data_IF_321102030717
#
_entry.id   IF_321102030717
#
_cell.length_a   1.000
_cell.length_b   1.000
_cell.length_c   1.000
_cell.angle_alpha   90.00
_cell.angle_beta   90.00
_cell.angle_gamma   90.00
#
_symmetry.space_group_name_H-M   'P 1'
#
loop_
_entity.id
_entity.type
_entity.pdbx_description
1 polymer ?
#
# COMPACT_ATOMS: atom_id res chain seq x y z
N UNK A 1 -7.40 20.48 3.67
CA UNK A 1 -8.76 19.67 3.73
C UNK A 1 -8.04 18.11 4.72
N UNK A 2 -8.32 18.00 5.60
CA UNK A 2 -8.46 16.71 6.38
C UNK A 2 -9.22 15.57 5.43
N UNK A 3 -7.81 14.72 5.33
CA UNK A 3 -8.27 13.43 4.17
C UNK A 3 -9.63 12.83 4.83
N UNK A 4 -9.98 11.60 3.40
CA UNK A 4 -11.18 10.93 4.37
C UNK A 4 -10.11 9.37 4.70
N UNK A 5 -9.64 9.03 5.28
CA UNK A 5 -8.52 8.33 5.87
C UNK A 5 -9.18 8.25 7.33
N UNK A 6 -8.82 10.03 7.89
CA UNK A 6 -9.08 10.06 9.24
C UNK A 6 -10.48 9.60 9.35
N UNK A 7 -11.27 10.25 8.91
CA UNK A 7 -12.75 10.03 9.08
C UNK A 7 -13.01 8.76 9.15
N UNK A 8 -12.61 7.96 8.42
CA UNK A 8 -13.17 6.56 8.12
C UNK A 8 -12.39 5.29 8.76
N UNK A 9 -11.02 5.49 9.10
CA UNK A 9 -10.34 4.53 10.21
C UNK A 9 -11.32 3.86 11.48
N UNK A 10 -11.28 5.08 11.92
CA UNK A 10 -12.18 4.67 13.48
C UNK A 10 -13.32 3.38 13.06
N UNK A 11 -14.26 3.64 12.03
CA UNK A 11 -15.08 3.05 11.82
C UNK A 11 -15.21 1.86 10.49
N UNK A 12 -13.68 1.81 9.64
CA UNK A 12 -13.60 0.38 8.52
C UNK A 12 -12.81 0.46 9.22
N UNK A 13 -11.74 0.12 10.05
CA UNK A 13 -10.56 -0.52 10.51
C UNK A 13 -10.67 -0.92 12.01
N UNK A 14 -10.74 0.24 12.68
CA UNK A 14 -10.59 -0.11 14.46
C UNK A 14 -12.02 -0.50 14.71
N UNK A 15 -12.81 -0.13 14.40
CA UNK A 15 -13.83 -0.47 15.45
C UNK A 15 -13.98 -2.23 14.92
N UNK A 16 -13.05 -3.15 14.56
CA UNK A 16 -13.08 -4.39 13.80
C UNK A 16 -12.27 -5.20 14.65
N UNK A 17 -11.10 -4.45 15.40
CA UNK A 17 -10.01 -4.94 16.16
C UNK A 17 -9.59 -5.57 15.70
N UNK A 18 -8.78 -5.70 14.39
CA UNK A 18 -8.15 -6.41 13.46
C UNK A 18 -7.22 -7.10 14.16
N UNK A 19 -6.57 -8.23 14.18
CA UNK A 19 -4.52 -8.42 14.43
C UNK A 19 -3.87 -8.05 13.77
N UNK A 20 -4.26 -7.63 12.51
CA UNK A 20 -3.26 -7.05 11.19
C UNK A 20 -4.29 -6.28 10.44
N UNK A 21 -3.71 -5.22 9.20
CA UNK A 21 -4.18 -4.44 8.60
C UNK A 21 -3.26 -3.95 7.11
N UNK A 22 -4.04 -4.29 6.04
CA UNK A 22 -3.10 -3.87 4.88
C UNK A 22 -3.83 -2.74 4.09
N UNK A 23 -2.65 -1.74 3.81
CA UNK A 23 -3.12 -0.90 3.44
C UNK A 23 -2.50 -0.73 2.13
N UNK A 24 -3.37 0.09 1.36
CA UNK A 24 -2.36 0.61 -0.05
C UNK A 24 -2.97 1.90 -0.04
N UNK A 25 -2.50 2.78 -0.51
CA UNK A 25 -2.81 4.07 -0.49
C UNK A 25 -2.09 5.04 -1.52
N UNK A 26 -2.02 6.58 -1.69
CA UNK A 26 -1.26 6.96 -2.52
C UNK A 26 -1.35 7.72 -4.10
N UNK A 27 -1.63 6.32 -4.71
CA UNK A 27 -1.52 6.58 -6.30
C UNK A 27 -2.51 7.08 -6.82
N UNK A 28 -3.18 7.52 -6.11
CA UNK A 28 -4.40 8.84 -6.25
C UNK A 28 -4.54 9.69 -6.21
N UNK A 29 -3.87 10.22 -4.72
CA UNK A 29 -3.11 11.33 -4.41
C UNK A 29 -2.20 12.00 -5.07
N UNK A 30 -1.15 10.99 -5.69
CA UNK A 30 -0.12 11.65 -6.77
C UNK A 30 -0.87 12.05 -8.18
N UNK A 31 -2.07 11.44 -8.37
CA UNK A 31 -2.63 11.45 -9.85
C UNK A 31 -3.30 12.85 -9.63
N UNK A 32 -4.33 13.17 -8.16
CA UNK A 32 -4.85 14.07 -8.01
C UNK A 32 -3.67 15.81 -7.86
N UNK A 33 -2.41 15.30 -7.52
CA UNK A 33 -1.35 16.47 -7.75
C UNK A 33 -1.16 16.45 -5.84
N UNK A 34 -1.47 15.82 -5.49
CA UNK A 34 -0.66 15.68 -4.08
C UNK A 34 0.72 15.69 -3.88
N UNK A 35 1.56 16.21 -3.22
CA UNK A 35 3.12 15.98 -3.54
C UNK A 35 2.84 14.50 -2.23
N UNK A 36 4.52 13.59 -2.61
CA UNK A 36 4.64 12.75 -1.87
C UNK A 36 4.80 12.79 -0.12
N UNK A 37 5.52 13.86 -0.21
CA UNK A 37 5.59 14.20 1.17
C UNK A 37 4.66 14.51 1.80
N UNK A 38 3.18 15.06 0.70
CA UNK A 38 2.19 15.63 1.65
C UNK A 38 1.23 13.90 1.85
N UNK A 39 1.27 12.85 0.85
CA UNK A 39 0.99 11.31 1.42
C UNK A 39 2.06 10.77 2.55
N UNK A 40 3.18 11.00 2.74
CA UNK A 40 3.68 10.38 3.70
C UNK A 40 3.35 10.98 5.29
N UNK A 41 3.08 12.50 5.09
CA UNK A 41 2.81 13.05 6.21
C UNK A 41 0.96 12.71 6.97
N UNK A 42 -0.07 12.32 5.67
CA UNK A 42 -1.19 11.16 6.03
C UNK A 42 -1.20 10.06 6.78
N UNK A 43 -0.19 9.10 5.89
CA UNK A 43 -0.01 7.77 6.53
C UNK A 43 0.32 7.61 7.62
N UNK A 44 1.52 9.27 8.34
CA UNK A 44 1.58 8.98 9.55
C UNK A 44 0.75 9.84 10.59
N UNK A 45 -0.43 10.32 9.78
CA UNK A 45 -1.10 10.40 11.16
C UNK A 45 -2.22 9.06 11.26
N UNK A 46 -2.74 8.39 9.89
CA UNK A 46 -3.20 7.31 9.90
C UNK A 46 -2.50 6.31 10.91
N UNK A 47 -1.53 5.88 10.92
CA UNK A 47 -0.83 5.00 11.48
C UNK A 47 -0.47 5.01 12.78
N UNK A 48 -0.14 6.49 13.28
CA UNK A 48 -0.53 6.71 14.67
C UNK A 48 -1.61 6.66 15.39
N UNK A 49 -2.79 6.86 14.69
CA UNK A 49 -3.97 6.81 14.87
C UNK A 49 -4.08 5.14 15.12
N UNK A 50 -4.16 4.63 14.13
CA UNK A 50 -4.18 2.65 13.94
C UNK A 50 -3.77 1.99 15.47
N UNK A 51 -2.56 2.88 15.57
CA UNK A 51 -1.65 1.97 16.80
C UNK A 51 -1.56 2.61 18.03
N UNK A 52 -2.41 3.75 18.26
CA UNK A 52 -2.98 4.17 19.07
C UNK A 52 -4.21 3.36 20.03
N UNK A 53 -5.13 3.13 18.82
CA UNK A 53 -6.40 2.56 19.01
C UNK A 53 -6.16 0.63 19.26
N UNK A 54 -5.14 0.16 18.55
CA UNK A 54 -4.92 -1.26 18.47
C UNK A 54 -3.28 -1.08 18.49
N UNK A 55 -2.50 -0.97 19.58
CA UNK A 55 -1.28 -1.15 20.25
C UNK A 55 -0.63 -2.86 19.46
N UNK A 56 -1.27 -3.86 19.37
CA UNK A 56 -1.00 -5.06 19.26
C UNK A 56 -1.54 -5.36 17.20
N UNK A 57 -2.14 -4.65 16.64
CA UNK A 57 -1.94 -4.81 15.41
C UNK A 57 -0.65 -4.38 14.42
N UNK A 58 -0.55 -5.57 13.48
CA UNK A 58 0.67 -5.55 12.22
C UNK A 58 -0.11 -4.33 11.55
N UNK A 59 1.23 -3.53 10.78
CA UNK A 59 0.30 -2.65 9.35
C UNK A 59 1.53 -2.96 8.57
N UNK A 60 0.55 -3.82 7.39
CA UNK A 60 1.36 -3.99 5.52
C UNK A 60 1.33 -2.82 4.72
N UNK A 61 1.52 -2.34 4.30
CA UNK A 61 1.72 -1.25 3.58
C UNK A 61 2.25 -1.75 2.33
N UNK A 62 1.57 -1.67 1.09
CA UNK A 62 1.59 -2.00 -0.45
C UNK A 62 2.54 -1.14 -0.75
N UNK A 63 3.17 -0.65 -1.92
CA UNK A 63 3.82 -0.55 -2.79
C UNK A 63 2.68 0.12 -3.98
N UNK A 64 2.58 1.49 -4.27
CA UNK A 64 1.89 1.91 -5.15
C UNK A 64 2.04 1.10 -6.98
N UNK A 65 1.37 0.84 -7.57
CA UNK A 65 1.19 0.60 -8.73
C UNK A 65 1.49 1.07 -9.78
N UNK A 66 2.25 0.72 -10.48
CA UNK A 66 2.71 1.41 -11.82
C UNK A 66 1.56 1.31 -13.03
N UNK A 67 0.59 1.90 -12.96
CA UNK A 67 -0.64 1.70 -13.95
C UNK A 67 -0.16 2.28 -15.31
N UNK A 68 -0.33 2.23 -16.18
CA UNK A 68 -0.06 2.48 -17.83
C UNK A 68 -0.85 3.97 -18.16
N UNK A 69 -0.48 4.71 -19.01
CA UNK A 69 -0.72 5.81 -19.71
C UNK A 69 -0.36 6.90 -18.37
N UNK A 70 -1.96 7.47 -18.20
CA UNK A 70 -1.45 9.22 -17.63
C UNK A 70 -1.01 9.10 -16.56
N UNK A 71 -1.10 7.99 -15.61
CA UNK A 71 -1.10 7.53 -14.40
C UNK A 71 0.92 6.93 -14.26
N UNK A 72 1.64 6.70 -15.80
CA UNK A 72 2.95 6.69 -15.24
C UNK A 72 3.73 7.70 -15.88
N UNK A 73 3.18 8.98 -16.35
CA UNK A 73 3.52 9.64 -16.28
C UNK A 73 4.19 10.73 -15.01
N UNK A 74 3.59 10.05 -13.95
CA UNK A 74 3.87 10.55 -12.17
C UNK A 74 4.05 9.53 -11.73
N UNK A 75 5.45 8.34 -12.50
CA UNK A 75 6.11 7.64 -12.04
C UNK A 75 7.18 7.77 -10.96
N UNK A 76 7.55 8.86 -11.34
CA UNK A 76 8.64 9.16 -10.65
C UNK A 76 8.17 9.95 -8.68
N UNK A 77 6.91 10.45 -8.95
CA UNK A 77 6.23 10.77 -7.72
C UNK A 77 6.02 9.82 -7.02
N UNK A 78 5.08 8.87 -7.90
CA UNK A 78 4.77 7.36 -7.20
C UNK A 78 6.37 6.96 -6.52
N UNK A 79 7.37 7.31 -7.13
CA UNK A 79 8.48 5.71 -6.48
C UNK A 79 8.74 6.58 -5.41
N UNK A 80 9.32 8.11 -5.18
CA UNK A 80 9.52 8.62 -4.07
C UNK A 80 8.17 8.83 -2.85
N UNK A 81 7.15 8.31 -3.20
CA UNK A 81 6.04 8.07 -2.56
C UNK A 81 6.53 6.47 -1.64
N UNK A 82 6.62 5.60 -2.59
CA UNK A 82 7.04 4.21 -2.20
C UNK A 82 8.39 4.11 -1.27
N UNK A 83 9.60 5.04 -1.43
CA UNK A 83 10.53 5.25 -0.71
C UNK A 83 10.68 5.97 0.62
N UNK A 84 9.40 6.66 0.54
CA UNK A 84 9.31 6.99 1.49
C UNK A 84 8.40 6.60 2.72
N UNK A 85 7.39 5.70 1.99
CA UNK A 85 6.56 4.43 3.06
C UNK A 85 7.53 3.65 3.61
N UNK A 86 8.14 2.99 2.74
CA UNK A 86 9.29 2.54 3.00
C UNK A 86 10.20 2.84 3.93
N UNK A 87 10.87 3.78 3.97
CA UNK A 87 11.45 4.48 5.16
C UNK A 87 10.72 4.87 6.44
N UNK A 88 9.25 5.24 6.19
CA UNK A 88 8.80 4.96 7.59
C UNK A 88 8.14 3.99 8.53
N UNK A 89 7.70 2.74 7.49
CA UNK A 89 7.63 1.44 7.98
C UNK A 89 8.66 0.57 8.81
N UNK A 90 10.27 1.35 8.19
CA UNK A 90 10.98 0.49 8.97
C UNK A 90 11.25 1.16 9.86
N UNK A 91 10.91 2.17 10.47
CA UNK A 91 10.95 3.07 11.74
C UNK A 91 10.77 2.23 13.19
N UNK A 92 9.60 1.46 12.57
CA UNK A 92 9.04 0.49 13.62
C UNK A 92 8.70 -1.01 13.62
N UNK A 93 8.86 -1.84 14.32
CA UNK A 93 8.48 -3.47 13.89
C UNK A 93 7.63 -3.66 13.70
N UNK A 94 6.37 -2.91 14.17
CA UNK A 94 4.91 -3.30 13.67
C UNK A 94 4.83 -2.70 12.45
N UNK A 95 5.37 -2.15 11.32
CA UNK A 95 4.86 -2.14 10.23
C UNK A 95 6.15 -2.59 9.14
N UNK A 96 5.19 -2.98 8.27
CA UNK A 96 6.40 -3.96 7.08
C UNK A 96 5.77 -2.98 5.27
N UNK A 97 6.96 -2.59 4.93
CA UNK A 97 6.25 -2.28 3.39
C UNK A 97 6.54 -3.64 2.63
N UNK A 98 5.70 -3.59 1.82
CA UNK A 98 5.81 -4.86 0.38
C UNK A 98 6.33 -4.00 -0.85
N UNK A 99 7.41 -4.27 -1.54
CA UNK A 99 7.14 -3.83 -2.79
C UNK A 99 6.39 -4.74 -3.63
N UNK A 100 5.11 -3.97 -4.13
CA UNK A 100 4.17 -4.76 -5.38
C UNK A 100 4.47 -4.01 -6.25
N UNK A 101 5.47 -3.13 -6.41
CA UNK A 101 5.60 -2.20 -7.50
C UNK A 101 6.37 -2.46 -8.44
N UNK A 102 7.58 -3.17 -8.14
CA UNK A 102 8.90 -3.82 -8.96
C UNK A 102 8.81 -5.05 -9.76
N UNK A 103 7.43 -5.87 -9.13
CA UNK A 103 7.21 -6.82 -9.54
C UNK A 103 6.61 -6.33 -10.89
N UNK A 104 5.41 -5.67 -11.44
CA UNK A 104 4.42 -5.22 -12.55
C UNK A 104 5.31 -4.57 -13.23
N UNK A 105 6.89 -4.18 -13.39
CA UNK A 105 7.86 -3.42 -14.24
C UNK A 105 8.10 -4.65 -15.51
N UNK A 106 8.78 -4.14 -16.20
CA UNK A 106 9.33 -4.59 -17.48
C UNK A 106 11.06 -4.64 -16.82
N UNK A 107 11.69 -5.09 -17.39
CA UNK A 107 13.12 -4.86 -18.40
C UNK A 107 13.64 -3.45 -18.40
N UNK A 108 12.65 -3.19 -19.24
CA UNK A 108 12.56 -1.51 -19.65
C UNK A 108 12.33 -0.69 -18.39
N UNK A 109 11.97 -0.77 -17.74
CA UNK A 109 11.05 -0.21 -16.36
C UNK A 109 9.75 0.36 -16.80
N UNK A 110 9.47 -0.33 -18.10
CA UNK A 110 7.73 0.16 -17.95
C UNK A 110 7.16 -0.96 -17.71
N UNK A 111 5.75 -0.85 -17.16
CA UNK A 111 4.82 -1.33 -17.20
C UNK A 111 4.50 -2.39 -17.66
N UNK A 112 4.45 -3.78 -17.33
CA UNK A 112 3.60 -4.94 -17.98
C UNK A 112 2.36 -4.45 -18.22
N UNK A 113 2.63 -4.30 -19.87
CA UNK A 113 0.93 -3.98 -20.23
C UNK A 113 0.12 -5.36 -20.41
N UNK A 114 0.54 -6.73 -20.42
CA UNK A 114 -0.06 -7.79 -20.07
C UNK A 114 -0.39 -8.25 -18.78
N UNK A 115 0.11 -7.34 -18.38
CA UNK A 115 -0.70 -7.40 -16.59
C UNK A 115 -1.83 -6.22 -16.29
N UNK A 116 -2.40 -5.35 -17.19
CA UNK A 116 -3.49 -4.43 -17.09
C UNK A 116 -4.67 -4.33 -18.04
N UNK A 117 -5.65 -4.09 -18.06
CA UNK A 117 -6.80 -4.16 -18.36
C UNK A 117 -6.48 -3.03 -20.19
N UNK A 118 -6.86 -3.30 -21.13
CA UNK A 118 -6.12 -2.18 -22.19
C UNK A 118 -6.65 -0.70 -21.77
N UNK A 119 -5.67 0.30 -21.69
CA UNK A 119 -6.24 1.53 -21.63
C UNK A 119 -6.75 2.20 -20.31
N UNK A 120 -6.79 1.07 -18.88
CA UNK A 120 -7.13 1.54 -17.88
C UNK A 120 -6.21 1.61 -17.15
N UNK A 121 -6.34 1.78 -15.62
CA UNK A 121 -5.40 1.22 -14.69
C UNK A 121 -5.33 0.07 -13.67
N UNK A 122 -6.50 -0.50 -14.37
CA UNK A 122 -6.71 -1.92 -13.63
C UNK A 122 -5.81 -3.12 -13.85
N UNK A 123 -5.57 -3.91 -13.13
CA UNK A 123 -4.98 -4.92 -13.61
C UNK A 123 -5.93 -6.11 -14.05
N UNK A 124 -5.22 -7.13 -14.82
CA UNK A 124 -6.21 -8.18 -15.16
C UNK A 124 -6.45 -9.03 -14.19
N UNK A 125 -6.63 -10.38 -14.30
CA UNK A 125 -6.25 -11.25 -13.33
C UNK A 125 -5.03 -12.27 -12.67
N UNK A 126 -4.25 -11.82 -13.93
CA UNK A 126 -2.83 -12.54 -14.37
C UNK A 126 -1.95 -11.18 -13.33
N UNK A 127 -2.11 -9.52 -13.50
CA UNK A 127 -1.16 -8.50 -12.79
C UNK A 127 -1.66 -8.88 -10.66
N UNK A 128 -3.22 -9.18 -10.45
CA UNK A 128 -3.05 -9.81 -9.35
C UNK A 128 -2.68 -10.93 -8.57
N UNK A 129 -2.37 -11.53 -9.45
CA UNK A 129 -1.49 -13.29 -9.48
C UNK A 129 -0.39 -12.54 -8.61
N UNK A 130 0.43 -11.33 -9.89
CA UNK A 130 1.59 -10.74 -9.22
C UNK A 130 1.53 -10.45 -8.20
N UNK A 131 0.50 -9.46 -7.77
CA UNK A 131 0.42 -9.35 -6.15
C UNK A 131 0.18 -10.24 -5.46
N UNK A 132 -0.21 -11.29 -5.38
CA UNK A 132 -0.38 -12.51 -4.47
C UNK A 132 1.03 -13.07 -4.61
N UNK A 133 1.92 -13.10 -5.00
CA UNK A 133 3.17 -14.04 -5.51
C UNK A 133 4.29 -13.21 -4.29
N UNK A 134 4.07 -11.99 -4.17
CA UNK A 134 4.73 -10.85 -3.18
C UNK A 134 4.28 -10.93 -1.72
N UNK A 135 2.55 -10.33 -2.13
CA UNK A 135 2.46 -10.60 -0.38
C UNK A 135 2.19 -11.42 0.13
N UNK A 136 1.87 -12.88 -0.75
CA UNK A 136 1.64 -13.94 0.65
C UNK A 136 2.72 -14.75 1.32
N UNK A 137 3.83 -14.35 0.36
CA UNK A 137 5.25 -15.23 1.55
C UNK A 137 5.30 -14.14 2.15
N UNK A 138 5.08 -12.88 2.26
CA UNK A 138 5.14 -11.90 3.79
C UNK A 138 4.13 -12.33 5.06
N UNK A 139 3.04 -12.10 4.46
CA UNK A 139 1.89 -12.15 5.67
C UNK A 139 1.74 -13.27 5.67
N UNK A 140 1.12 -14.40 4.88
CA UNK A 140 0.38 -15.57 5.35
C UNK A 140 1.62 -16.51 7.19
N UNK A 141 3.12 -16.64 6.98
CA UNK A 141 3.32 -16.81 7.43
C UNK A 141 3.57 -15.88 8.88
N UNK A 142 3.32 -14.63 8.26
CA UNK A 142 3.88 -13.87 10.12
C UNK A 142 2.16 -14.29 10.16
N UNK A 143 1.17 -14.01 10.22
CA UNK A 143 -0.06 -14.14 10.37
C UNK A 143 -0.68 -15.87 11.04
N UNK A 144 -0.37 -16.51 10.13
CA UNK A 144 -0.84 -17.99 10.10
C UNK A 144 -1.04 -18.35 12.08
N UNK A 145 0.25 -17.59 12.54
CA UNK A 145 0.01 -18.50 14.12
C UNK A 145 -0.81 -18.02 14.83
N UNK A 146 -1.35 -16.50 14.27
CA UNK A 146 -2.54 -15.98 15.08
C UNK A 146 -4.21 -16.53 14.49
N UNK A 147 -4.17 -17.13 13.50
CA UNK A 147 -5.32 -17.57 12.61
C UNK A 147 -5.97 -18.73 13.94
N UNK A 148 -5.64 -19.16 14.56
CA UNK A 148 -6.32 -20.48 14.98
C UNK A 148 -6.33 -19.65 17.52
N UNK A 149 -5.90 -18.75 17.26
CA UNK A 149 -6.27 -18.12 18.95
C UNK A 149 -7.35 -17.57 18.73
N UNK A 150 -8.15 -18.91 18.98
CA UNK A 150 -9.27 -18.64 19.74
C UNK A 150 -9.66 -18.43 21.08
#
# INVERSE_FOLDING_TARGET
>A
MTQAEEYFIDNLAIAFKPRAVILYEGSNDINAGTKPATVLASFQRLQRKLHTALPEARLYVLGVVPSPGKRFEKFAELKQVNELLRAECATQPWMKFIDTTTPLLGADGQPREELFKPGDIHMVPAGYAVWKSVIAPVIVPAEKPFEKAK
#
